data_IF_166840925197
#
_entry.id   IF_166840925197
#
_cell.length_a   1.000
_cell.length_b   1.000
_cell.length_c   1.000
_cell.angle_alpha   90.00
_cell.angle_beta   90.00
_cell.angle_gamma   90.00
#
_symmetry.space_group_name_H-M   'P 1'
#
loop_
_entity.id
_entity.type
_entity.pdbx_description
1 polymer ?
#
# COMPACT_ATOMS: atom_id res chain seq x y z
N UNK A 1 25.97 5.08 -15.97
CA UNK A 1 27.41 5.10 -15.44
C UNK A 1 27.78 3.23 -16.15
N UNK A 2 28.68 3.33 -17.33
CA UNK A 2 29.25 1.76 -17.88
C UNK A 2 30.15 1.72 -16.73
N UNK A 3 30.09 0.50 -16.45
CA UNK A 3 31.23 -0.10 -15.84
C UNK A 3 31.93 -0.93 -16.60
N UNK A 4 33.40 -0.03 -16.62
CA UNK A 4 33.76 -0.05 -17.76
C UNK A 4 35.00 -1.59 -17.92
N UNK A 5 35.28 -1.85 -16.60
CA UNK A 5 36.05 -3.16 -15.83
C UNK A 5 35.23 -3.91 -15.48
N UNK A 6 35.47 -5.52 -16.00
CA UNK A 6 35.13 -7.20 -16.16
C UNK A 6 35.00 -6.96 -13.88
N UNK A 7 35.72 -6.77 -13.72
CA UNK A 7 35.92 -7.17 -12.20
C UNK A 7 34.80 -6.23 -11.25
N UNK A 8 34.62 -4.35 -11.87
CA UNK A 8 34.16 -3.98 -11.18
C UNK A 8 32.20 -4.32 -11.07
N UNK A 9 31.88 -5.16 -12.65
CA UNK A 9 30.92 -5.42 -12.73
C UNK A 9 30.46 -7.30 -12.06
N UNK A 10 32.06 -7.80 -11.57
CA UNK A 10 31.53 -8.82 -10.56
C UNK A 10 31.43 -8.37 -9.23
N UNK A 11 32.18 -7.44 -8.93
CA UNK A 11 32.17 -6.71 -7.60
C UNK A 11 30.56 -6.55 -7.44
N UNK A 12 30.17 -5.37 -8.18
CA UNK A 12 28.80 -5.32 -7.95
C UNK A 12 27.65 -6.14 -7.92
N UNK A 13 27.78 -7.09 -8.87
CA UNK A 13 26.87 -8.00 -8.86
C UNK A 13 27.05 -9.06 -7.71
N UNK A 14 28.47 -9.32 -7.20
CA UNK A 14 28.76 -10.00 -6.04
C UNK A 14 27.89 -9.47 -4.55
N UNK A 15 28.18 -8.31 -4.75
CA UNK A 15 27.34 -7.09 -3.42
C UNK A 15 25.53 -7.40 -3.81
N UNK A 16 25.59 -7.00 -4.95
CA UNK A 16 23.86 -7.22 -4.91
C UNK A 16 23.20 -8.68 -4.78
N UNK A 17 24.00 -9.34 -4.92
CA UNK A 17 23.23 -11.00 -4.41
C UNK A 17 23.35 -11.09 -3.26
N UNK A 18 24.79 -10.80 -2.39
CA UNK A 18 24.65 -10.81 -1.06
C UNK A 18 23.55 -9.92 -0.15
N UNK A 19 23.51 -8.80 -0.62
CA UNK A 19 22.76 -7.99 -0.13
C UNK A 19 21.13 -8.94 -0.37
N UNK A 20 20.89 -9.18 -1.54
CA UNK A 20 19.24 -9.64 -1.72
C UNK A 20 19.31 -11.06 -0.83
N UNK A 21 19.75 -11.53 -0.77
CA UNK A 21 19.89 -12.85 -0.01
C UNK A 21 20.00 -12.44 1.86
N UNK A 22 20.52 -11.30 2.15
CA UNK A 22 20.24 -11.22 3.87
C UNK A 22 18.97 -10.47 4.01
N UNK A 23 18.47 -9.44 2.85
CA UNK A 23 17.12 -8.97 3.18
C UNK A 23 15.79 -10.51 2.62
N UNK A 24 16.50 -11.18 1.87
CA UNK A 24 14.95 -12.43 1.95
C UNK A 24 15.36 -13.53 3.29
N UNK A 25 16.69 -13.20 3.51
CA UNK A 25 16.49 -14.42 4.58
C UNK A 25 15.29 -13.74 5.79
N UNK A 26 15.11 -12.90 6.67
CA UNK A 26 13.93 -13.12 7.24
C UNK A 26 12.73 -13.27 7.32
N UNK A 27 12.25 -12.67 5.77
CA UNK A 27 10.93 -12.90 5.34
C UNK A 27 10.86 -14.87 4.79
N UNK A 28 11.93 -15.70 4.34
CA UNK A 28 12.35 -16.75 4.27
C UNK A 28 12.15 -17.82 5.45
N UNK A 29 12.85 -17.31 6.49
CA UNK A 29 12.65 -17.39 8.36
C UNK A 29 11.41 -17.32 8.65
N UNK A 30 10.64 -16.36 8.52
CA UNK A 30 9.40 -16.39 9.07
C UNK A 30 8.23 -17.34 8.18
N UNK A 31 8.44 -17.63 6.70
CA UNK A 31 7.67 -18.37 6.09
C UNK A 31 7.59 -19.97 6.67
N UNK A 32 8.97 -20.01 6.66
CA UNK A 32 9.62 -21.56 7.21
C UNK A 32 9.11 -21.89 8.24
N UNK A 33 9.16 -21.06 9.25
CA UNK A 33 8.84 -21.26 10.56
C UNK A 33 7.61 -20.68 11.18
N UNK A 34 6.20 -20.38 9.99
CA UNK A 34 4.82 -20.13 10.27
C UNK A 34 4.53 -22.22 9.94
N UNK A 35 5.20 -22.97 9.36
CA UNK A 35 4.76 -23.73 8.66
C UNK A 35 5.42 -24.67 10.46
N UNK A 36 6.20 -24.33 10.95
CA UNK A 36 6.78 -25.43 12.35
C UNK A 36 5.78 -25.28 13.17
N UNK A 37 5.82 -26.49 14.29
CA UNK A 37 5.10 -26.48 15.60
C UNK A 37 5.61 -25.44 16.46
N UNK A 38 4.99 -24.99 17.83
CA UNK A 38 5.05 -23.87 18.30
C UNK A 38 6.36 -24.47 19.09
N UNK A 39 6.43 -26.29 19.77
CA UNK A 39 7.72 -26.16 20.20
C UNK A 39 9.46 -27.02 19.30
N UNK A 40 9.05 -26.41 18.21
CA UNK A 40 10.27 -26.46 16.85
C UNK A 40 10.48 -24.77 16.86
N UNK A 41 9.25 -24.11 16.90
CA UNK A 41 10.09 -22.24 16.74
C UNK A 41 10.61 -22.30 17.77
N UNK A 42 10.80 -22.78 18.98
CA UNK A 42 11.39 -22.58 20.65
C UNK A 42 12.48 -22.99 20.63
N UNK A 43 12.68 -24.03 19.49
CA UNK A 43 14.02 -25.22 19.93
C UNK A 43 15.38 -24.48 19.59
N UNK A 44 16.14 -25.13 20.51
CA UNK A 44 18.02 -24.76 20.68
C UNK A 44 18.47 -25.99 19.99
N UNK A 45 19.29 -26.03 19.15
CA UNK A 45 19.16 -25.34 18.07
C UNK A 45 18.21 -25.00 17.22
N UNK A 46 17.97 -23.69 16.76
CA UNK A 46 16.84 -23.77 15.67
C UNK A 46 16.80 -24.53 14.42
N UNK A 47 15.75 -25.06 14.01
CA UNK A 47 15.77 -25.92 13.00
C UNK A 47 15.72 -24.80 11.35
N UNK A 48 16.07 -25.12 10.58
CA UNK A 48 15.95 -24.25 9.32
C UNK A 48 14.77 -24.98 8.63
N UNK A 49 14.28 -25.56 8.00
CA UNK A 49 13.49 -26.26 7.76
C UNK A 49 12.46 -26.93 8.74
N UNK A 50 11.03 -26.64 8.32
CA UNK A 50 10.07 -27.40 9.22
C UNK A 50 10.70 -28.82 9.06
N UNK A 51 10.66 -29.69 10.28
CA UNK A 51 11.04 -31.20 10.67
C UNK A 51 9.51 -32.09 10.38
N UNK A 52 8.22 -31.13 11.00
CA UNK A 52 6.92 -31.58 10.75
C UNK A 52 6.05 -30.55 10.64
N UNK A 53 6.00 -30.31 9.01
CA UNK A 53 5.08 -29.63 8.83
C UNK A 53 3.68 -29.42 8.77
N UNK A 54 3.06 -27.99 9.40
CA UNK A 54 1.65 -28.12 9.59
C UNK A 54 1.58 -26.96 9.44
N UNK A 55 -0.47 -26.83 9.27
CA UNK A 55 -1.10 -25.62 8.97
C UNK A 55 -1.46 -25.46 10.23
N UNK A 56 -1.70 -25.50 11.35
CA UNK A 56 -2.09 -25.75 12.54
C UNK A 56 -2.53 -23.96 12.80
N UNK A 57 -0.92 -23.31 13.28
CA UNK A 57 -1.50 -22.07 13.14
C UNK A 57 -2.24 -21.10 12.38
N UNK A 58 -2.04 -21.51 11.00
CA UNK A 58 -2.71 -21.03 10.22
C UNK A 58 -4.60 -21.16 10.33
N UNK A 59 -4.72 -22.65 11.19
CA UNK A 59 -5.99 -23.32 11.29
C UNK A 59 -7.04 -22.50 12.32
N UNK A 60 -6.10 -22.36 13.53
CA UNK A 60 -5.81 -21.21 14.92
C UNK A 60 -6.23 -19.72 14.22
N UNK A 61 -5.65 -19.14 13.23
CA UNK A 61 -5.67 -17.70 13.20
C UNK A 61 -7.25 -17.57 12.68
N UNK A 62 -7.40 -18.27 11.47
CA UNK A 62 -8.91 -18.65 10.71
C UNK A 62 -10.05 -18.81 11.76
N UNK A 63 -10.01 -19.71 12.35
CA UNK A 63 -11.34 -20.73 13.18
C UNK A 63 -11.17 -19.90 14.62
N UNK A 64 -9.85 -19.54 15.32
CA UNK A 64 -10.27 -19.55 16.74
C UNK A 64 -10.06 -17.81 17.09
N UNK A 65 -9.06 -17.24 16.21
CA UNK A 65 -8.73 -15.64 16.11
C UNK A 65 -9.65 -14.71 15.37
N UNK A 66 -10.78 -15.02 14.64
CA UNK A 66 -11.79 -14.12 13.60
C UNK A 66 -10.73 -13.47 12.76
N UNK A 67 -9.35 -14.33 11.90
CA UNK A 67 -8.68 -13.33 11.07
C UNK A 67 -9.61 -13.39 9.48
N UNK A 68 -10.85 -14.18 9.17
CA UNK A 68 -11.72 -14.21 8.30
C UNK A 68 -12.37 -12.51 8.68
N UNK A 69 -12.48 -11.96 9.69
CA UNK A 69 -13.37 -10.80 9.70
C UNK A 69 -12.10 -9.84 9.54
N UNK A 70 -11.32 -10.13 9.95
CA UNK A 70 -9.86 -8.91 9.88
C UNK A 70 -9.87 -8.60 8.44
N UNK A 71 -9.74 -10.10 7.50
CA UNK A 71 -9.54 -10.17 6.53
C UNK A 71 -10.55 -9.27 5.00
N UNK A 72 -11.74 -9.55 5.64
CA UNK A 72 -12.96 -8.88 5.21
C UNK A 72 -12.79 -7.75 5.56
N UNK A 73 -12.52 -7.03 6.84
CA UNK A 73 -12.70 -5.60 7.02
C UNK A 73 -11.17 -4.91 6.23
N UNK A 74 -10.06 -5.63 5.99
CA UNK A 74 -8.68 -4.95 5.07
C UNK A 74 -9.32 -5.04 3.73
N UNK A 75 -9.80 -5.91 3.32
CA UNK A 75 -10.24 -5.94 1.75
C UNK A 75 -11.50 -4.79 1.22
N UNK A 76 -12.04 -4.71 2.43
CA UNK A 76 -13.15 -3.61 2.04
C UNK A 76 -12.31 -2.16 2.31
N UNK A 77 -11.41 -1.83 2.75
CA UNK A 77 -10.32 -0.55 3.01
C UNK A 77 -9.91 -0.54 2.13
N UNK A 78 -9.10 -1.65 1.70
CA UNK A 78 -8.42 -1.33 0.33
C UNK A 78 -9.30 -1.42 -0.83
N UNK A 79 -10.55 -1.57 -1.13
CA UNK A 79 -11.37 -1.70 -2.24
C UNK A 79 -11.83 -0.23 -2.36
N UNK A 80 -12.34 0.06 -1.21
CA UNK A 80 -12.33 1.88 -1.26
C UNK A 80 -11.12 2.19 -1.25
N UNK A 81 -10.19 2.58 -0.86
CA UNK A 81 -8.73 3.00 -1.33
C UNK A 81 -8.55 3.18 -2.55
N UNK A 82 -8.28 2.30 -3.29
CA UNK A 82 -8.74 1.55 -5.05
C UNK A 82 -9.73 2.75 -5.27
N UNK A 83 -11.07 2.61 -5.03
CA UNK A 83 -12.27 4.02 -5.34
C UNK A 83 -11.56 5.37 -4.79
N UNK A 84 -11.14 5.21 -3.93
CA UNK A 84 -10.13 6.97 -3.86
C UNK A 84 -9.21 7.35 -4.49
N UNK A 85 -8.41 6.66 -4.74
CA UNK A 85 -7.33 6.47 -5.85
C UNK A 85 -7.86 6.67 -7.16
N UNK A 86 -9.12 6.76 -7.61
CA UNK A 86 -9.73 7.11 -8.77
C UNK A 86 -10.23 8.33 -9.02
N UNK A 87 -10.68 8.99 -7.69
CA UNK A 87 -10.50 10.22 -7.14
C UNK A 87 -9.77 10.93 -7.22
N UNK A 88 -8.84 10.55 -6.52
CA UNK A 88 -7.47 11.17 -6.49
C UNK A 88 -6.49 11.64 -8.03
N UNK A 89 -7.00 10.84 -8.76
CA UNK A 89 -6.91 10.41 -10.18
C UNK A 89 -7.30 12.06 -10.79
N UNK A 90 -8.98 11.98 -11.03
CA UNK A 90 -9.87 12.91 -11.18
C UNK A 90 -9.53 14.09 -11.00
N UNK A 91 -8.92 14.56 -9.43
CA UNK A 91 -8.45 15.52 -9.27
C UNK A 91 -7.01 16.51 -9.82
N UNK A 92 -6.15 14.74 -9.28
CA UNK A 92 -4.58 15.01 -10.54
C UNK A 92 -5.15 15.97 -12.15
N UNK A 93 -6.04 15.12 -12.18
CA UNK A 93 -6.11 15.62 -13.76
C UNK A 93 -6.92 16.83 -13.80
N UNK A 94 -7.86 17.13 -12.90
CA UNK A 94 -8.45 18.59 -12.95
C UNK A 94 -7.30 19.44 -12.85
N UNK A 95 -6.62 19.29 -11.70
CA UNK A 95 -5.48 20.52 -11.69
C UNK A 95 -4.18 20.24 -12.29
N UNK A 96 -3.71 19.22 -12.98
CA UNK A 96 -2.67 18.77 -14.25
C UNK A 96 -3.23 19.69 -15.94
N UNK A 97 -4.56 19.45 -16.27
CA UNK A 97 -5.35 19.82 -17.17
C UNK A 97 -6.48 20.87 -17.18
N UNK A 98 -6.85 21.20 -16.75
CA UNK A 98 -7.76 22.17 -16.65
C UNK A 98 -7.07 23.80 -15.99
N UNK A 99 -7.69 24.71 -16.83
CA UNK A 99 -7.44 26.10 -16.59
C UNK A 99 -8.59 26.44 -16.00
N UNK A 100 -8.57 26.78 -14.48
CA UNK A 100 -9.81 27.53 -13.89
C UNK A 100 -9.21 28.62 -12.87
N UNK A 101 -10.41 29.62 -12.19
CA UNK A 101 -9.75 30.37 -11.34
C UNK A 101 -9.56 29.73 -9.94
N UNK A 102 -8.17 30.50 -9.54
CA UNK A 102 -7.30 30.20 -8.09
C UNK A 102 -6.99 28.52 -8.33
N UNK A 103 -6.81 27.81 -9.71
CA UNK A 103 -6.07 26.46 -9.48
C UNK A 103 -4.91 26.39 -8.88
N UNK A 104 -3.94 27.04 -8.89
CA UNK A 104 -2.69 27.34 -7.89
C UNK A 104 -2.50 27.50 -6.86
N UNK A 105 -3.89 28.30 -6.35
CA UNK A 105 -4.64 28.59 -4.86
C UNK A 105 -4.84 27.62 -4.57
N UNK A 106 -6.08 26.88 -5.04
CA UNK A 106 -6.24 25.07 -4.03
C UNK A 106 -5.90 24.08 -3.98
N UNK A 107 -4.38 24.44 -5.33
CA UNK A 107 -3.30 22.75 -5.27
C UNK A 107 -2.47 23.54 -4.31
N UNK A 108 -2.14 24.97 -4.12
CA UNK A 108 -1.64 25.00 -2.47
C UNK A 108 -2.02 24.80 -1.04
N UNK A 109 -3.45 24.91 -1.33
CA UNK A 109 -3.94 23.92 -0.18
C UNK A 109 -3.97 22.67 -0.24
N UNK A 110 -4.02 21.47 -1.34
CA UNK A 110 -3.63 20.25 -0.80
C UNK A 110 -2.07 19.77 -0.97
N UNK A 111 -1.31 21.05 -0.95
CA UNK A 111 0.20 21.01 -0.60
C UNK A 111 0.15 21.08 0.76
N UNK A 112 -0.24 21.82 1.67
CA UNK A 112 -0.25 22.32 2.57
C UNK A 112 -0.66 21.00 3.98
N UNK A 113 -1.91 20.62 3.18
CA UNK A 113 -2.64 19.54 3.96
C UNK A 113 -1.88 18.04 4.01
N UNK A 114 -0.78 18.02 3.48
CA UNK A 114 0.80 17.34 3.14
C UNK A 114 1.51 17.22 4.03
N UNK A 115 2.03 18.55 4.52
CA UNK A 115 3.07 19.11 5.31
C UNK A 115 2.92 18.46 6.71
N UNK A 116 1.56 18.15 7.10
CA UNK A 116 1.45 17.95 8.56
C UNK A 116 1.54 16.38 8.38
N UNK A 117 2.10 16.02 9.28
CA UNK A 117 1.63 14.51 10.27
C UNK A 117 1.00 14.14 9.89
N UNK A 118 0.54 12.44 9.48
CA UNK A 118 -0.93 12.17 9.72
C UNK A 118 -1.10 11.81 11.83
N UNK A 119 -0.14 11.66 11.86
CA UNK A 119 -0.50 11.91 13.92
C UNK A 119 -0.61 13.00 14.27
N UNK A 120 0.02 14.01 13.53
CA UNK A 120 -0.51 15.61 14.30
C UNK A 120 -2.20 15.64 14.14
N UNK A 121 -2.45 15.23 13.03
CA UNK A 121 -3.53 15.62 12.44
C UNK A 121 -4.94 14.53 13.36
N UNK A 122 -4.26 13.64 13.80
CA UNK A 122 -5.15 12.01 14.20
C UNK A 122 -6.03 12.19 14.98
N UNK A 123 -5.78 13.45 16.00
CA UNK A 123 -6.84 13.54 17.67
C UNK A 123 -7.69 14.25 16.59
N UNK A 124 -7.34 15.61 16.38
CA UNK A 124 -8.55 16.04 15.70
C UNK A 124 -9.61 15.65 14.95
N UNK A 125 -8.83 14.86 13.81
CA UNK A 125 -10.08 13.84 13.14
C UNK A 125 -11.06 12.86 13.91
N UNK A 126 -10.17 12.29 14.85
CA UNK A 126 -10.90 11.44 15.58
C UNK A 126 -12.20 12.45 16.60
N UNK A 127 -12.26 13.10 17.15
CA UNK A 127 -12.81 14.32 17.45
C UNK A 127 -14.00 14.52 16.39
N UNK A 128 -13.53 14.85 15.33
CA UNK A 128 -14.44 15.21 14.28
C UNK A 128 -15.25 14.04 13.78
N UNK A 129 -14.85 12.98 13.81
CA UNK A 129 -15.73 11.64 13.42
C UNK A 129 -16.52 11.50 14.86
N UNK A 130 -16.18 11.40 16.14
CA UNK A 130 -16.99 11.08 17.25
C UNK A 130 -18.03 11.82 17.19
N UNK A 131 -18.36 13.10 16.76
CA UNK A 131 -18.95 14.36 16.50
C UNK A 131 -20.09 13.98 15.79
N UNK A 132 -19.49 13.30 14.60
CA UNK A 132 -20.17 13.05 13.54
C UNK A 132 -21.13 11.43 13.79
N UNK A 133 -20.84 11.15 15.15
CA UNK A 133 -21.07 9.41 14.97
C UNK A 133 -20.23 8.71 14.31
N UNK A 134 -19.20 9.08 13.90
CA UNK A 134 -18.90 7.79 12.80
C UNK A 134 -17.44 6.99 13.29
N UNK A 135 -17.08 7.34 14.90
CA UNK A 135 -16.44 6.42 15.49
C UNK A 135 -16.68 5.11 15.58
N UNK A 136 -16.24 3.94 15.57
CA UNK A 136 -16.36 2.28 15.53
C UNK A 136 -17.20 2.38 14.97
N UNK A 137 -17.05 2.53 13.29
CA UNK A 137 -17.01 1.96 12.21
C UNK A 137 -16.44 2.06 11.03
N UNK A 138 -17.15 1.51 10.33
CA UNK A 138 -16.25 0.99 8.76
C UNK A 138 -16.05 1.81 8.05
N UNK A 139 -17.17 2.90 7.82
CA UNK A 139 -16.23 4.81 7.24
C UNK A 139 -15.83 5.28 8.11
N UNK A 140 -15.42 5.68 9.87
CA UNK A 140 -14.81 6.48 9.73
C UNK A 140 -13.46 5.81 9.46
N UNK A 141 -13.30 4.70 9.73
CA UNK A 141 -12.09 3.96 8.72
C UNK A 141 -11.78 4.29 7.63
N UNK A 142 -12.48 4.40 6.90
CA UNK A 142 -12.57 4.55 5.40
C UNK A 142 -12.34 5.99 4.58
N UNK A 143 -13.14 7.05 4.93
CA UNK A 143 -13.05 8.08 4.88
C UNK A 143 -11.85 9.13 5.08
N UNK A 144 -11.41 9.53 6.35
CA UNK A 144 -10.24 10.33 6.27
C UNK A 144 -8.85 9.91 5.41
N UNK A 145 -8.79 8.74 5.06
CA UNK A 145 -7.57 7.95 4.15
C UNK A 145 -8.15 8.29 2.91
N UNK A 146 -9.72 8.63 1.82
CA UNK A 146 -9.96 8.34 0.96
C UNK A 146 -9.53 9.19 -0.10
N UNK A 147 -8.91 10.31 -0.09
CA UNK A 147 -8.23 11.30 -0.46
C UNK A 147 -7.40 11.78 -0.40
N UNK A 148 -5.92 11.85 -0.66
CA UNK A 148 -4.83 11.73 -0.01
C UNK A 148 -3.79 12.89 -0.93
N UNK A 149 -3.59 13.49 -0.33
CA UNK A 149 -3.24 14.64 -0.97
C UNK A 149 -1.34 14.60 -1.86
N UNK A 150 -1.09 13.78 -1.34
CA UNK A 150 0.42 13.10 -2.21
C UNK A 150 0.12 12.37 -3.18
N UNK A 151 -1.19 11.54 -3.45
CA UNK A 151 -1.62 10.96 -4.40
C UNK A 151 -2.35 12.01 -5.74
N UNK A 152 -2.84 13.26 -4.85
CA UNK A 152 -3.26 14.26 -6.24
C UNK A 152 -1.85 14.98 -6.32
N UNK A 153 -0.96 15.15 -5.68
CA UNK A 153 0.04 16.19 -6.07
C UNK A 153 0.75 14.90 -7.34
N UNK A 154 1.30 14.06 -6.80
CA UNK A 154 1.77 13.19 -8.05
C UNK A 154 1.35 12.65 -9.28
N UNK A 155 -0.14 12.44 -8.92
CA UNK A 155 -0.63 12.49 -10.35
C UNK A 155 -0.80 13.87 -11.07
N UNK A 156 -0.84 15.09 -10.53
CA UNK A 156 -1.15 16.10 -11.00
C UNK A 156 0.56 16.32 -11.91
N UNK A 157 1.43 16.16 -10.76
CA UNK A 157 2.87 16.15 -11.62
C UNK A 157 3.01 15.54 -12.69
N UNK A 158 2.52 14.19 -13.37
CA UNK A 158 2.77 13.18 -14.28
C UNK A 158 1.51 13.63 -15.45
N UNK A 159 0.56 14.23 -14.81
CA UNK A 159 -0.61 14.94 -15.80
C UNK A 159 0.02 16.11 -16.55
N UNK A 160 0.83 17.14 -16.28
CA UNK A 160 1.39 18.17 -16.57
C UNK A 160 2.65 17.76 -17.83
N UNK A 161 2.59 16.23 -17.62
CA UNK A 161 4.05 15.89 -18.78
C UNK A 161 3.25 15.57 -20.13
N UNK A 162 2.18 15.08 -20.17
CA UNK A 162 1.15 14.36 -20.85
C UNK A 162 0.88 16.03 -22.43
N UNK A 163 1.05 15.85 -23.39
CA UNK A 163 0.98 17.11 -24.23
C UNK A 163 -0.56 17.04 -24.71
N UNK A 164 -0.82 18.96 -24.25
CA UNK A 164 -2.30 19.09 -24.35
C UNK A 164 -3.00 18.71 -25.39
N UNK A 165 -2.08 19.03 -26.74
CA UNK A 165 -2.71 18.82 -28.06
C UNK A 165 -3.14 17.51 -28.24
N UNK A 166 -3.10 16.11 -27.20
CA UNK A 166 -3.72 15.38 -27.62
C UNK A 166 -5.38 15.20 -27.10
N UNK A 167 -5.43 16.23 -25.93
CA UNK A 167 -6.49 16.88 -25.36
C UNK A 167 -7.17 17.94 -26.15
N UNK A 168 -6.96 18.58 -26.87
CA UNK A 168 -7.29 19.17 -27.82
C UNK A 168 -7.48 18.92 -28.91
N UNK A 169 -7.24 18.08 -29.85
CA UNK A 169 -7.35 17.18 -30.77
C UNK A 169 -8.62 16.37 -30.55
N UNK A 170 -8.77 15.87 -29.23
CA UNK A 170 -10.19 14.82 -29.48
C UNK A 170 -11.30 15.65 -29.16
N UNK A 171 -11.02 17.04 -28.33
CA UNK A 171 -12.37 17.94 -28.27
C UNK A 171 -12.74 18.38 -29.60
N UNK A 172 -11.83 18.33 -30.68
CA UNK A 172 -12.14 19.04 -32.02
C UNK A 172 -12.92 17.79 -32.81
N UNK A 173 -12.25 16.65 -32.10
CA UNK A 173 -13.41 15.61 -32.98
C UNK A 173 -14.96 15.32 -32.22
N UNK A 174 -15.08 16.07 -31.25
CA UNK A 174 -16.58 16.21 -31.07
C UNK A 174 -16.54 14.80 -29.43
N UNK A 175 -15.17 14.52 -28.69
CA UNK A 175 -15.09 14.20 -27.38
C UNK A 175 -15.18 14.59 -26.47
N UNK A 176 -16.43 13.55 -25.58
CA UNK A 176 -16.62 14.31 -24.55
C UNK A 176 -15.32 14.24 -23.18
N UNK A 177 -15.59 14.71 -22.16
CA UNK A 177 -14.60 15.10 -21.35
C UNK A 177 -14.43 13.27 -20.30
N UNK A 178 -15.70 13.00 -20.13
CA UNK A 178 -15.41 11.39 -19.75
C UNK A 178 -14.98 10.58 -20.56
N UNK A 179 -15.03 10.27 -22.04
CA UNK A 179 -14.64 9.48 -23.43
C UNK A 179 -12.89 10.19 -22.92
N UNK A 180 -12.33 11.82 -22.80
CA UNK A 180 -10.95 11.77 -23.01
C UNK A 180 -9.85 11.31 -21.51
N UNK A 181 -10.98 11.85 -20.66
CA UNK A 181 -10.37 10.70 -19.36
C UNK A 181 -9.85 9.50 -19.24
N UNK A 182 -11.37 8.25 -19.95
CA UNK A 182 -11.47 7.35 -19.80
C UNK A 182 -10.25 6.73 -20.81
N UNK A 183 -10.55 6.86 -22.17
CA UNK A 183 -10.15 6.17 -23.04
C UNK A 183 -8.26 7.14 -23.65
N UNK A 184 -7.95 8.64 -23.35
CA UNK A 184 -7.34 8.56 -23.21
C UNK A 184 -6.26 9.06 -22.09
N UNK A 185 -6.20 9.76 -20.91
CA UNK A 185 -5.62 10.24 -20.40
C UNK A 185 -5.22 8.61 -19.33
N UNK A 186 -6.56 8.06 -18.79
CA UNK A 186 -5.97 6.84 -18.00
C UNK A 186 -5.13 6.11 -19.01
N UNK A 187 -5.30 5.25 -19.89
CA UNK A 187 -4.08 4.81 -20.52
C UNK A 187 -2.63 5.32 -21.09
N UNK A 188 -2.66 6.29 -20.75
CA UNK A 188 -1.30 7.06 -21.04
C UNK A 188 -0.46 7.25 -19.41
N UNK A 189 -2.13 7.22 -18.60
CA UNK A 189 -1.29 7.31 -16.70
C UNK A 189 -0.65 6.03 -16.40
N UNK A 190 -0.59 5.00 -17.10
CA UNK A 190 -0.67 3.43 -16.95
C UNK A 190 0.67 3.37 -15.79
N UNK A 191 1.91 4.50 -15.77
CA UNK A 191 2.95 4.20 -15.36
C UNK A 191 2.67 4.55 -14.08
N UNK A 192 2.20 6.21 -14.14
CA UNK A 192 2.05 6.77 -12.42
C UNK A 192 0.41 5.92 -11.76
N UNK A 193 -0.15 5.50 -12.72
CA UNK A 193 -1.36 4.80 -12.09
C UNK A 193 -0.51 3.09 -11.33
N UNK A 194 -0.20 2.74 -11.57
CA UNK A 194 0.48 1.53 -11.83
C UNK A 194 1.52 1.44 -10.09
N UNK A 195 1.94 2.67 -10.13
CA UNK A 195 2.56 3.24 -8.82
C UNK A 195 1.90 3.15 -7.57
N UNK A 196 0.77 4.24 -8.13
CA UNK A 196 -0.03 4.80 -6.95
C UNK A 196 -0.97 3.89 -6.72
N UNK A 197 -1.45 2.56 -7.91
CA UNK A 197 -1.99 1.16 -6.92
C UNK A 197 -0.98 0.08 -6.12
N UNK A 198 -0.08 0.44 -6.03
CA UNK A 198 0.85 -0.33 -5.10
C UNK A 198 1.23 0.66 -4.06
N UNK A 199 1.37 1.59 -4.06
CA UNK A 199 1.51 2.74 -2.71
C UNK A 199 0.11 2.40 -1.99
N UNK A 200 -1.06 3.05 -2.89
CA UNK A 200 -2.35 2.66 -2.06
C UNK A 200 -2.87 1.32 -1.59
N UNK A 201 -2.63 0.37 -2.23
CA UNK A 201 -2.82 -1.18 -1.88
C UNK A 201 -1.90 -1.01 -0.38
N UNK A 202 -0.51 -0.80 -0.20
CA UNK A 202 0.22 -1.14 0.81
C UNK A 202 0.09 -0.34 1.68
N UNK A 203 -0.66 0.84 1.89
CA UNK A 203 -1.09 1.75 2.92
C UNK A 203 -2.29 1.22 3.51
N UNK A 204 -3.41 0.89 2.76
CA UNK A 204 -4.54 0.15 2.80
C UNK A 204 -4.28 -1.30 3.40
N UNK A 205 -3.92 -1.57 2.99
CA UNK A 205 -3.47 -3.51 3.58
C UNK A 205 -2.45 -3.17 4.85
N UNK A 206 -1.92 -2.59 5.47
CA UNK A 206 -1.39 -2.18 6.49
C UNK A 206 -1.35 -1.42 7.11
N UNK A 207 -3.00 -0.42 7.22
CA UNK A 207 -3.40 0.24 8.19
C UNK A 207 -3.91 -0.43 9.29
N UNK A 208 -2.72 0.59 10.30
CA UNK A 208 -2.97 -0.37 11.33
C UNK A 208 -3.25 0.90 12.73
N UNK A 209 -2.55 2.05 13.05
CA UNK A 209 -2.78 2.93 14.17
C UNK A 209 -3.74 3.88 13.77
N UNK A 210 -4.78 4.12 12.34
CA UNK A 210 -5.99 4.30 12.65
C UNK A 210 -7.02 3.72 12.84
N UNK A 211 -6.74 2.56 12.52
CA UNK A 211 -8.24 1.49 12.54
C UNK A 211 -8.08 1.16 14.21
N UNK A 212 -6.68 1.27 14.76
CA UNK A 212 -6.80 0.85 16.19
C UNK A 212 -7.24 1.50 16.72
N UNK A 213 -7.42 3.25 16.52
CA UNK A 213 -7.77 4.17 17.65
C UNK A 213 -9.05 4.65 16.96
N UNK A 214 -9.74 4.36 16.20
CA UNK A 214 -11.04 4.30 15.74
C UNK A 214 -12.35 3.56 16.11
N UNK A 215 -11.77 1.86 15.60
CA UNK A 215 -12.26 0.74 16.32
C UNK A 215 -12.16 0.42 17.64
N UNK A 216 -13.23 0.60 18.30
CA UNK A 216 -13.86 -0.36 19.82
C UNK A 216 -13.94 -1.89 19.81
N UNK A 217 -14.59 -2.01 18.77
CA UNK A 217 -15.15 -3.26 18.38
C UNK A 217 -14.67 -4.24 17.33
N UNK A 218 -14.49 -5.75 18.23
CA UNK A 218 -13.27 -6.49 17.42
C UNK A 218 -13.78 -6.79 16.19
N UNK A 219 -14.88 -6.80 15.89
CA UNK A 219 -15.35 -7.06 14.67
C UNK A 219 -15.28 -5.97 13.33
N UNK A 220 -14.48 -5.10 13.84
CA UNK A 220 -14.20 -4.24 12.69
C UNK A 220 -12.41 -3.67 12.80
N UNK A 221 -12.04 -4.79 13.58
CA UNK A 221 -10.33 -4.97 13.21
C UNK A 221 -9.76 -5.27 12.10
N UNK A 222 -8.46 -4.68 11.28
CA UNK A 222 -7.84 -4.80 10.65
C UNK A 222 -6.94 -6.16 10.86
N UNK A 223 -6.38 -7.00 9.90
CA UNK A 223 -5.65 -7.77 9.98
C UNK A 223 -4.47 -7.15 10.42
N UNK A 224 -4.02 -6.00 10.37
CA UNK A 224 -2.54 -5.15 11.11
C UNK A 224 -3.02 -4.97 12.69
N UNK A 225 -4.11 -4.84 12.91
CA UNK A 225 -4.64 -4.97 14.05
C UNK A 225 -4.73 -6.24 14.77
N UNK A 226 -5.47 -7.33 14.24
CA UNK A 226 -5.63 -8.55 14.62
C UNK A 226 -3.98 -8.92 14.94
N UNK A 227 -3.03 -8.49 14.22
CA UNK A 227 -1.66 -9.30 14.05
C UNK A 227 -1.30 -8.73 15.46
N UNK A 228 -1.08 -7.54 15.84
CA UNK A 228 -0.42 -6.88 16.42
C UNK A 228 -1.18 -7.08 18.16
N UNK A 229 -2.17 -7.75 18.29
CA UNK A 229 -2.89 -7.90 19.63
C UNK A 229 -2.39 -9.64 19.71
N UNK A 230 -1.57 -10.51 19.00
CA UNK A 230 -1.14 -11.61 18.89
C UNK A 230 0.23 -11.38 19.73
N UNK A 231 0.75 -10.13 19.68
CA UNK A 231 1.72 -10.31 21.06
C UNK A 231 1.45 -9.63 22.23
N UNK A 232 0.54 -10.33 22.60
CA UNK A 232 -0.10 -10.03 24.09
C UNK A 232 1.38 -10.60 25.35
N UNK A 233 1.49 -9.69 26.16
CA UNK A 233 2.56 -10.42 27.28
C UNK A 233 2.51 -11.20 28.06
N UNK A 234 1.66 -11.95 27.89
CA UNK A 234 0.93 -13.19 29.06
C UNK A 234 1.93 -14.42 28.38
N UNK A 235 1.64 -15.07 26.67
CA UNK A 235 1.99 -16.19 26.05
C UNK A 235 2.15 -15.58 24.80
N UNK A 236 3.24 -15.19 24.17
CA UNK A 236 3.50 -14.85 22.92
C UNK A 236 3.52 -16.61 22.07
N UNK A 237 2.70 -16.46 21.38
CA UNK A 237 2.90 -17.60 19.85
C UNK A 237 3.68 -17.43 18.97
N UNK A 238 5.01 -17.60 19.13
CA UNK A 238 5.68 -16.94 17.64
C UNK A 238 5.49 -18.17 16.67
N UNK A 239 4.91 -19.01 16.95
CA UNK A 239 4.52 -19.74 15.52
C UNK A 239 2.72 -19.14 14.84
N UNK A 240 2.18 -18.52 15.86
CA UNK A 240 1.36 -17.69 15.15
C UNK A 240 1.52 -16.58 14.38
N UNK A 241 2.29 -15.67 14.97
CA UNK A 241 2.78 -14.64 14.91
C UNK A 241 3.34 -14.71 13.48
N UNK A 242 4.61 -15.90 12.96
CA UNK A 242 5.14 -16.13 12.39
C UNK A 242 4.06 -16.54 11.11
N UNK A 243 3.20 -17.25 10.93
CA UNK A 243 2.10 -17.32 10.60
C UNK A 243 1.31 -16.18 9.81
N UNK A 244 0.63 -15.52 10.82
CA UNK A 244 0.19 -13.93 10.25
C UNK A 244 0.95 -13.07 10.06
N UNK A 245 1.84 -13.02 10.33
CA UNK A 245 3.24 -12.19 9.13
C UNK A 245 3.29 -12.27 7.85
N UNK A 246 3.59 -13.87 7.85
CA UNK A 246 3.63 -14.43 6.34
C UNK A 246 2.19 -14.68 5.34
N UNK A 247 1.11 -14.54 5.82
CA UNK A 247 -0.30 -14.29 5.68
C UNK A 247 -0.50 -12.85 5.03
N UNK A 248 0.09 -11.82 6.21
CA UNK A 248 0.16 -10.43 5.90
C UNK A 248 0.81 -10.25 4.40
N UNK A 249 2.41 -10.81 4.42
CA UNK A 249 3.44 -10.60 3.31
C UNK A 249 3.21 -11.11 2.10
N UNK A 250 2.58 -12.05 1.82
CA UNK A 250 1.97 -12.72 0.74
C UNK A 250 1.19 -12.17 -0.34
N UNK A 251 0.54 -11.45 -0.13
CA UNK A 251 -0.21 -10.70 -0.91
C UNK A 251 0.36 -9.16 -1.55
N UNK A 252 1.18 -8.77 -0.37
CA UNK A 252 2.16 -7.53 -0.80
C UNK A 252 2.85 -7.77 -2.17
N UNK A 253 3.96 -9.03 -2.07
CA UNK A 253 4.62 -9.89 -3.08
C UNK A 253 3.90 -10.56 -4.05
N UNK A 254 2.58 -10.29 -3.98
CA UNK A 254 1.97 -10.61 -5.48
C UNK A 254 2.09 -9.51 -6.15
N UNK A 255 1.32 -8.59 -5.36
CA UNK A 255 0.82 -7.39 -6.35
C UNK A 255 2.39 -6.66 -6.48
N UNK A 256 3.74 -6.99 -5.81
CA UNK A 256 4.89 -6.74 -6.14
C UNK A 256 5.50 -6.69 -7.76
N UNK A 257 5.14 -8.49 -7.69
CA UNK A 257 5.24 -9.21 -8.80
C UNK A 257 5.14 -9.12 -10.26
N UNK A 258 3.40 -8.77 -9.87
CA UNK A 258 2.37 -8.29 -10.69
C UNK A 258 2.99 -6.73 -11.49
N UNK A 259 3.21 -5.73 -10.66
CA UNK A 259 3.56 -4.33 -11.21
C UNK A 259 5.02 -3.67 -11.31
N UNK A 260 6.06 -4.85 -11.28
CA UNK A 260 6.87 -4.29 -11.14
C UNK A 260 7.52 -4.22 -12.36
N UNK A 261 7.30 -4.52 -12.94
CA UNK A 261 7.87 -4.04 -14.82
C UNK A 261 7.58 -2.10 -14.83
N UNK A 262 5.85 -2.13 -14.53
CA UNK A 262 6.09 -0.82 -14.55
C UNK A 262 6.56 0.05 -13.43
N UNK A 263 6.98 -0.07 -12.47
CA UNK A 263 8.07 0.54 -11.35
C UNK A 263 9.46 0.94 -12.24
N UNK A 264 9.74 0.09 -12.78
CA UNK A 264 10.96 -0.16 -13.70
C UNK A 264 11.31 0.25 -14.84
N UNK A 265 10.06 0.72 -15.50
CA UNK A 265 9.61 1.37 -16.99
C UNK A 265 9.41 3.23 -16.10
N UNK A 266 9.00 3.14 -15.29
CA UNK A 266 8.55 4.68 -14.71
C UNK A 266 10.03 5.11 -14.33
N UNK A 267 11.24 4.67 -13.67
CA UNK A 267 12.35 5.10 -13.31
C UNK A 267 13.12 5.22 -14.61
N UNK A 268 13.15 4.01 -15.81
CA UNK A 268 13.88 4.98 -16.73
C UNK A 268 13.53 5.97 -17.48
N UNK A 269 12.50 6.62 -17.55
CA UNK A 269 12.29 8.37 -17.95
C UNK A 269 12.99 9.60 -17.61
N UNK A 270 13.20 9.14 -16.30
CA UNK A 270 14.11 9.95 -15.17
C UNK A 270 16.07 10.04 -15.68
N UNK A 271 16.19 9.02 -16.41
CA UNK A 271 17.75 8.53 -16.45
C UNK A 271 18.20 8.77 -17.58
N UNK A 272 17.27 9.22 -18.43
CA UNK A 272 17.79 10.12 -19.99
C UNK A 272 18.04 11.51 -19.66
N UNK A 273 19.21 12.07 -19.26
CA UNK A 273 20.16 13.39 -19.08
C UNK A 273 21.76 12.83 -19.12
#
# INVERSE_FOLDING_TARGET
MYLRNRFEKTLVVAIMLIGGILVALPFLWMILSSFKTETEVLAIPPTIFPENPTFQHYLQLFQELNFDVYLINTLIIVVFSMFGLLLNTMAGYGFGKFEFKGKEAWFMVVLITMMLPGQVTMIPTYLILNEMGLTNTMAGIILPGLIAAFNIFLIRQFMVTIPDDLIEAARLDGAGEFYIFSRIIIPLSKPILAVQVILTFIGSWNSFLWPLIVANDESLYTLSVGLALLQDENVTNYGLQMAGSAFMVLPILIIFIIFQKYIVEGFNVSGIK
#
